data_IF_437786126449
#
_entry.id   IF_437786126449
#
_cell.length_a   1.000
_cell.length_b   1.000
_cell.length_c   1.000
_cell.angle_alpha   90.00
_cell.angle_beta   90.00
_cell.angle_gamma   90.00
#
_symmetry.space_group_name_H-M   'P 1'
#
loop_
_entity.id
_entity.type
_entity.pdbx_description
1 polymer ?
#
# COMPACT_ATOMS: atom_id res chain seq x y z
N UNK A 1 28.73 3.92 8.71
CA UNK A 1 27.84 3.48 8.51
C UNK A 1 27.02 3.38 9.81
N UNK A 2 28.00 3.32 11.03
CA UNK A 2 27.22 3.40 12.24
C UNK A 2 26.58 4.84 12.62
N UNK A 3 27.00 5.60 12.18
CA UNK A 3 26.15 7.24 12.32
C UNK A 3 24.81 7.29 11.08
N UNK A 4 25.04 6.80 10.19
CA UNK A 4 23.49 6.47 9.42
C UNK A 4 22.66 5.22 10.07
N UNK A 5 23.03 4.81 10.55
CA UNK A 5 22.09 3.62 11.59
C UNK A 5 21.52 4.51 12.75
N UNK A 6 22.28 5.31 13.61
CA UNK A 6 21.84 6.12 14.34
C UNK A 6 20.97 7.15 13.75
N UNK A 7 20.81 7.50 12.71
CA UNK A 7 19.61 8.33 11.91
C UNK A 7 18.41 7.58 11.66
N UNK A 8 18.24 6.24 11.48
CA UNK A 8 17.01 5.58 11.68
C UNK A 8 16.21 5.85 10.49
N UNK A 9 16.78 6.67 9.42
CA UNK A 9 16.16 7.33 8.28
C UNK A 9 14.88 6.24 7.46
N UNK A 10 14.95 4.83 7.65
CA UNK A 10 14.07 3.79 7.37
C UNK A 10 13.07 3.56 8.17
N UNK A 11 13.27 3.76 9.87
CA UNK A 11 12.49 3.67 10.67
C UNK A 11 11.60 4.74 10.22
N UNK A 12 12.07 6.22 10.46
CA UNK A 12 10.76 7.11 10.52
C UNK A 12 10.04 6.82 9.12
N UNK A 13 10.45 6.50 8.10
CA UNK A 13 9.97 6.16 6.91
C UNK A 13 8.32 5.20 7.38
N UNK A 14 8.76 4.29 7.81
CA UNK A 14 8.08 3.18 7.87
C UNK A 14 7.40 3.21 8.88
N UNK A 15 7.12 4.02 9.97
CA UNK A 15 6.49 4.90 10.85
C UNK A 15 5.13 6.19 9.67
N UNK A 16 5.84 6.76 8.90
CA UNK A 16 4.89 7.33 8.24
C UNK A 16 4.34 6.68 7.32
N UNK A 17 4.29 5.73 6.51
CA UNK A 17 3.77 4.81 5.64
C UNK A 17 2.66 4.32 6.59
N UNK A 18 2.71 3.38 7.84
CA UNK A 18 2.16 2.64 8.55
C UNK A 18 0.59 3.64 8.95
N UNK A 19 1.19 4.70 9.28
CA UNK A 19 0.28 6.10 9.74
C UNK A 19 -1.06 6.14 7.99
N UNK A 20 -0.05 6.07 7.14
CA UNK A 20 -0.49 6.56 5.48
C UNK A 20 -1.71 5.79 5.07
N UNK A 21 -1.40 4.09 4.78
CA UNK A 21 -2.18 2.91 4.92
C UNK A 21 -3.78 3.13 5.04
N UNK A 22 -4.19 3.38 5.94
CA UNK A 22 -5.19 3.37 6.60
C UNK A 22 -6.45 4.40 6.12
N UNK A 23 -5.43 5.88 5.50
CA UNK A 23 -5.86 7.13 4.86
C UNK A 23 -6.33 6.75 3.50
N UNK A 24 -4.90 6.36 2.84
CA UNK A 24 -5.09 5.48 1.71
C UNK A 24 -6.42 4.54 1.21
N UNK A 25 -6.90 3.58 2.38
CA UNK A 25 -7.49 2.59 2.29
C UNK A 25 -8.93 3.18 2.32
N UNK A 26 -9.30 4.24 3.51
CA UNK A 26 -10.42 4.66 3.63
C UNK A 26 -11.09 5.69 2.10
N UNK A 27 -9.87 6.41 1.93
CA UNK A 27 -10.22 7.69 0.89
C UNK A 27 -10.00 7.44 -0.75
N UNK A 28 -9.50 5.51 -0.24
CA UNK A 28 -9.76 5.08 -1.49
C UNK A 28 -11.07 4.23 -2.04
N UNK A 29 -11.57 3.14 -0.97
CA UNK A 29 -12.89 2.85 -0.79
C UNK A 29 -14.18 3.97 -0.76
N UNK A 30 -14.07 5.22 -0.55
CA UNK A 30 -14.86 5.95 -1.10
C UNK A 30 -14.65 7.13 -2.48
N UNK A 31 -13.70 6.51 -3.05
CA UNK A 31 -13.74 6.76 -4.90
C UNK A 31 -14.04 5.98 -5.36
N UNK A 32 -13.86 4.63 -5.27
CA UNK A 32 -14.44 3.54 -5.82
C UNK A 32 -15.61 3.05 -6.03
N UNK A 33 -16.75 3.29 -4.46
CA UNK A 33 -17.58 3.65 -4.18
C UNK A 33 -18.79 4.50 -4.93
N UNK A 34 -17.67 6.06 -4.52
CA UNK A 34 -18.64 7.16 -5.34
C UNK A 34 -18.49 6.89 -6.80
N UNK A 35 -17.14 6.40 -7.44
CA UNK A 35 -17.30 6.42 -9.06
C UNK A 35 -18.18 5.25 -9.31
N UNK A 36 -18.10 4.37 -8.91
CA UNK A 36 -18.84 2.95 -9.57
C UNK A 36 -20.17 3.59 -9.27
N UNK A 37 -21.00 4.38 -8.68
CA UNK A 37 -22.03 4.75 -8.74
C UNK A 37 -22.33 6.28 -9.07
N UNK A 38 -21.71 6.34 -10.59
CA UNK A 38 -21.47 7.48 -11.42
C UNK A 38 -20.93 8.75 -10.85
N UNK A 39 -20.62 9.06 -9.45
CA UNK A 39 -20.40 10.08 -9.13
C UNK A 39 -18.58 10.43 -9.53
N UNK A 40 -18.15 11.86 -9.50
CA UNK A 40 -16.83 12.64 -9.98
C UNK A 40 -16.68 13.24 -9.04
N UNK A 41 -15.23 13.35 -9.06
CA UNK A 41 -14.20 14.16 -8.10
C UNK A 41 -14.57 15.71 -8.13
N UNK A 42 -15.24 16.34 -7.60
CA UNK A 42 -15.66 17.98 -7.43
C UNK A 42 -14.54 18.99 -6.69
N UNK A 43 -13.99 20.05 -7.51
CA UNK A 43 -12.98 20.75 -7.25
C UNK A 43 -13.44 21.69 -5.43
N UNK A 44 -15.34 21.64 -5.75
CA UNK A 44 -15.55 22.21 -4.37
C UNK A 44 -16.89 21.47 -4.30
N UNK A 45 -17.42 21.18 -2.66
CA UNK A 45 -18.95 20.85 -2.60
C UNK A 45 -19.42 22.18 -1.90
N UNK A 46 -20.50 22.59 -3.22
CA UNK A 46 -21.34 23.05 -3.01
C UNK A 46 -22.47 22.69 -2.91
N UNK A 47 -23.17 23.20 -1.77
CA UNK A 47 -24.78 22.69 -1.82
C UNK A 47 -25.61 22.99 -2.77
N UNK A 48 -26.61 22.02 -2.76
CA UNK A 48 -27.36 21.91 -4.27
C UNK A 48 -26.59 21.39 -5.15
N UNK A 49 -25.34 21.21 -5.85
CA UNK A 49 -24.64 21.07 -6.90
C UNK A 49 -23.85 19.95 -6.87
N UNK A 50 -24.15 18.83 -6.33
CA UNK A 50 -23.83 17.57 -5.97
C UNK A 50 -24.54 16.18 -5.61
N UNK A 51 -24.45 15.20 -6.30
CA UNK A 51 -24.85 14.07 -5.36
C UNK A 51 -24.17 13.23 -4.29
N UNK A 52 -24.36 12.72 -3.50
CA UNK A 52 -23.57 11.85 -2.59
C UNK A 52 -22.76 10.91 -3.34
N UNK A 53 -22.65 10.17 -4.29
CA UNK A 53 -21.93 10.15 -5.09
C UNK A 53 -20.55 10.75 -5.34
N UNK A 54 -20.78 12.06 -6.13
CA UNK A 54 -19.98 12.94 -6.01
C UNK A 54 -19.47 13.52 -4.95
N UNK A 55 -20.06 13.37 -3.85
CA UNK A 55 -19.43 13.61 -2.15
C UNK A 55 -18.60 12.92 -1.83
N UNK A 56 -19.17 11.41 -1.85
CA UNK A 56 -17.76 10.44 -1.46
C UNK A 56 -16.41 10.42 -2.67
N UNK A 57 -16.68 10.59 -3.94
CA UNK A 57 -15.79 10.72 -4.73
C UNK A 57 -14.54 11.85 -4.62
N UNK A 58 -15.16 12.97 -4.24
CA UNK A 58 -14.14 13.97 -3.70
C UNK A 58 -13.99 14.04 -2.52
N UNK A 59 -14.41 13.49 -1.55
CA UNK A 59 -13.45 13.12 0.14
C UNK A 59 -12.15 12.34 0.07
N UNK A 60 -12.61 10.91 -1.23
CA UNK A 60 -11.78 10.62 -0.79
C UNK A 60 -10.30 11.03 -1.89
N UNK A 61 -11.35 11.81 -3.37
CA UNK A 61 -10.22 12.53 -3.82
C UNK A 61 -9.41 13.38 -2.89
N UNK A 62 -9.67 14.14 -2.12
CA UNK A 62 -9.06 15.48 -1.42
C UNK A 62 -8.31 14.35 -0.15
N UNK A 63 -8.94 13.44 -0.13
CA UNK A 63 -7.97 12.59 1.02
C UNK A 63 -6.83 12.08 0.63
N UNK A 64 -6.73 11.39 -1.17
CA UNK A 64 -5.40 11.03 -1.54
C UNK A 64 -4.42 12.11 -2.04
N UNK A 65 -5.43 13.61 -2.27
CA UNK A 65 -4.40 14.57 -2.77
C UNK A 65 -3.54 15.39 -1.65
N UNK A 66 -3.94 14.83 -0.59
CA UNK A 66 -3.08 15.22 1.38
C UNK A 66 -1.79 14.53 1.14
N UNK A 67 -1.54 13.24 0.41
CA UNK A 67 -0.59 12.01 1.23
C UNK A 67 0.53 12.67 1.20
N UNK A 68 1.02 13.55 0.38
CA UNK A 68 2.45 14.26 0.89
C UNK A 68 2.55 15.15 2.16
N UNK A 69 0.95 15.70 2.76
CA UNK A 69 1.12 16.45 4.38
C UNK A 69 1.18 14.74 5.30
N UNK A 70 0.62 13.88 5.07
CA UNK A 70 0.18 12.90 6.16
C UNK A 70 1.89 12.09 6.47
N UNK A 71 2.31 11.65 5.09
CA UNK A 71 3.84 11.18 4.99
C UNK A 71 5.13 12.63 5.60
N UNK A 72 5.43 13.32 5.27
CA UNK A 72 5.80 14.53 5.78
C UNK A 72 5.53 14.95 7.40
N UNK A 73 4.05 15.02 7.60
CA UNK A 73 4.19 14.91 9.13
C UNK A 73 4.26 13.54 9.93
N UNK A 74 4.08 12.52 9.14
CA UNK A 74 4.19 11.35 9.79
C UNK A 74 5.91 11.27 9.83
N UNK A 75 6.67 10.97 9.24
CA UNK A 75 8.34 11.32 9.79
C UNK A 75 8.91 12.56 9.81
N UNK A 76 8.61 13.67 9.64
CA UNK A 76 8.76 14.49 11.19
C UNK A 76 8.17 14.47 12.55
N UNK A 77 7.27 14.27 12.60
CA UNK A 77 6.59 13.89 14.00
C UNK A 77 7.54 12.57 14.61
N UNK A 78 8.22 11.61 13.56
CA UNK A 78 8.88 10.69 13.78
C UNK A 78 9.88 11.01 14.38
N UNK A 79 10.96 11.95 13.89
CA UNK A 79 12.02 12.61 14.36
C UNK A 79 11.70 13.50 15.68
N UNK A 80 10.92 14.41 15.17
CA UNK A 80 10.89 15.43 16.26
C UNK A 80 10.18 15.56 17.28
N UNK A 81 9.35 14.58 17.18
CA UNK A 81 7.72 14.62 18.28
C UNK A 81 6.76 15.11 18.22
N UNK A 82 6.36 15.47 19.11
CA UNK A 82 5.21 16.43 19.16
C UNK A 82 5.38 17.36 18.05
N UNK A 83 6.15 18.61 18.72
CA UNK A 83 6.51 19.71 17.84
C UNK A 83 6.48 19.76 16.37
N UNK A 84 6.92 18.75 16.10
CA UNK A 84 7.36 18.25 14.70
C UNK A 84 6.09 17.95 13.69
N UNK A 85 4.96 17.90 14.28
CA UNK A 85 3.58 18.12 13.24
C UNK A 85 3.27 19.17 12.78
N UNK A 86 3.04 20.11 13.07
CA UNK A 86 2.90 21.26 12.64
C UNK A 86 4.04 21.74 11.24
N UNK A 87 4.96 21.61 11.46
CA UNK A 87 6.11 21.80 10.44
C UNK A 87 5.93 20.85 9.73
N UNK A 88 6.33 19.51 9.82
CA UNK A 88 5.63 18.79 8.90
C UNK A 88 4.46 18.62 7.55
N UNK A 89 3.45 19.13 8.46
CA UNK A 89 2.34 19.84 7.80
C UNK A 89 2.75 20.83 6.83
N UNK A 90 2.74 21.84 7.24
CA UNK A 90 3.15 22.98 6.46
C UNK A 90 4.28 22.73 4.96
N UNK A 91 4.90 22.23 5.51
CA UNK A 91 6.17 21.62 4.57
C UNK A 91 5.51 20.75 3.50
N UNK A 92 4.64 19.97 4.19
CA UNK A 92 3.87 18.50 3.40
C UNK A 92 2.24 19.84 2.77
N UNK A 93 1.99 20.15 2.77
CA UNK A 93 0.89 21.27 2.27
C UNK A 93 1.79 22.19 1.03
N UNK A 94 2.80 22.38 1.30
CA UNK A 94 4.04 23.04 0.42
C UNK A 94 4.48 22.39 -0.85
N UNK A 95 4.93 20.95 0.00
CA UNK A 95 5.46 20.00 -1.31
C UNK A 95 4.24 19.74 -2.25
N UNK A 96 2.88 19.88 -1.82
CA UNK A 96 1.58 19.41 -2.86
C UNK A 96 2.01 20.94 -4.07
N UNK A 97 1.37 21.75 -3.43
CA UNK A 97 1.34 23.18 -3.86
C UNK A 97 2.81 24.00 -4.75
N UNK A 98 4.20 23.30 -4.57
CA UNK A 98 4.78 23.26 -5.73
C UNK A 98 5.12 22.11 -6.78
N UNK A 99 4.07 21.19 -6.66
CA UNK A 99 4.03 19.79 -7.35
C UNK A 99 5.78 19.00 -7.32
N UNK A 100 5.72 18.94 -6.10
CA UNK A 100 7.00 18.16 -5.76
C UNK A 100 5.96 16.51 -5.00
N UNK A 101 4.97 16.95 -5.10
CA UNK A 101 4.11 15.40 -4.86
C UNK A 101 4.65 14.63 -3.36
N UNK A 102 4.10 13.13 -3.85
CA UNK A 102 5.15 12.18 -2.62
C UNK A 102 6.18 12.83 -2.09
N UNK A 103 6.98 12.41 -3.64
CA UNK A 103 8.43 12.45 -2.92
C UNK A 103 9.09 14.05 -2.27
N UNK A 104 8.07 15.21 -2.52
CA UNK A 104 8.18 16.26 -1.51
C UNK A 104 7.88 16.22 -0.58
N UNK A 105 6.72 15.17 -0.09
CA UNK A 105 6.24 14.84 1.36
C UNK A 105 7.24 14.24 2.13
N UNK A 106 8.02 13.09 1.37
CA UNK A 106 9.04 12.56 2.05
C UNK A 106 10.21 13.36 2.62
N UNK A 107 10.82 13.99 1.40
CA UNK A 107 11.77 14.83 1.53
C UNK A 107 11.52 15.90 2.39
N UNK A 108 10.72 16.89 2.33
CA UNK A 108 10.19 17.78 3.05
C UNK A 108 10.33 17.17 4.81
N UNK A 109 9.94 16.04 4.59
CA UNK A 109 9.29 15.64 6.05
C UNK A 109 10.51 14.99 7.03
N UNK A 110 11.69 14.66 6.03
CA UNK A 110 12.82 14.87 6.93
C UNK A 110 13.48 15.87 7.41
N UNK A 111 13.51 16.81 6.26
CA UNK A 111 13.99 18.46 6.48
C UNK A 111 13.17 18.94 7.93
N UNK A 112 11.86 19.21 7.72
CA UNK A 112 10.99 19.49 8.82
C UNK A 112 11.83 18.87 9.81
N UNK A 113 11.69 17.32 10.65
CA UNK A 113 11.84 16.26 11.29
C UNK A 113 13.54 17.22 12.16
N UNK A 114 14.42 17.12 10.92
CA UNK A 114 16.12 17.20 11.66
C UNK A 114 16.33 18.78 11.53
N UNK A 115 15.22 19.93 10.91
CA UNK A 115 15.02 20.93 11.78
C UNK A 115 14.26 21.46 13.48
N UNK A 116 13.67 21.01 13.12
CA UNK A 116 13.11 20.67 14.46
C UNK A 116 14.30 20.17 15.73
N UNK A 117 14.56 19.32 15.09
CA UNK A 117 15.83 18.59 16.28
C UNK A 117 16.68 19.58 16.14
N UNK A 118 17.53 20.34 15.16
CA UNK A 118 18.35 21.46 15.14
C UNK A 118 17.81 22.89 16.46
N UNK A 119 16.60 23.19 16.00
CA UNK A 119 16.24 24.22 16.69
C UNK A 119 16.20 23.94 18.38
N UNK A 120 15.49 23.16 18.35
CA UNK A 120 15.38 22.40 20.07
C UNK A 120 16.75 22.10 20.72
N UNK A 121 17.74 21.94 19.56
CA UNK A 121 19.25 22.12 20.29
C UNK A 121 20.08 22.88 20.54
N UNK A 122 19.57 23.60 19.54
CA UNK A 122 20.97 25.28 19.19
C UNK A 122 19.85 26.24 19.78
N UNK A 123 19.03 26.70 19.45
CA UNK A 123 18.27 27.56 19.98
C UNK A 123 17.54 27.39 21.80
N UNK A 124 18.31 28.31 22.39
CA UNK A 124 18.31 28.51 23.92
C UNK A 124 17.31 29.54 24.43
N UNK A 125 16.28 29.00 25.14
CA UNK A 125 15.57 30.18 25.62
C UNK A 125 15.86 29.88 27.12
N UNK A 126 15.47 32.00 28.12
CA UNK A 126 15.24 31.80 28.92
C UNK A 126 14.20 30.85 30.12
N UNK A 127 13.82 30.85 31.04
CA UNK A 127 13.13 29.95 32.07
C UNK A 127 11.70 29.65 31.57
N UNK A 128 11.33 31.42 31.97
CA UNK A 128 10.25 31.85 31.29
C UNK A 128 9.09 31.09 29.90
N UNK A 129 10.16 31.63 28.71
CA UNK A 129 9.87 31.54 27.64
C UNK A 129 10.14 29.82 27.33
N UNK A 130 10.25 28.83 28.12
CA UNK A 130 10.42 27.54 27.51
C UNK A 130 9.26 27.22 27.14
N UNK A 131 8.13 27.25 27.40
CA UNK A 131 6.80 26.71 27.00
C UNK A 131 6.27 27.47 25.49
N UNK A 132 7.05 27.89 25.16
CA UNK A 132 6.89 28.71 23.86
C UNK A 132 7.97 27.79 22.69
N UNK A 133 8.73 27.08 23.09
CA UNK A 133 9.47 26.47 22.24
C UNK A 133 8.84 25.28 21.28
N UNK A 134 8.22 24.58 22.14
CA UNK A 134 7.30 23.03 21.00
C UNK A 134 6.20 23.95 20.58
N UNK A 135 5.37 25.08 20.90
CA UNK A 135 3.50 25.72 20.65
C UNK A 135 4.24 26.58 19.71
N UNK A 136 5.36 27.76 19.49
CA UNK A 136 5.23 28.52 18.70
C UNK A 136 7.01 28.41 17.72
N UNK A 137 7.72 28.72 18.58
CA UNK A 137 9.15 29.02 18.46
C UNK A 137 9.73 27.58 17.05
N UNK A 138 9.50 26.57 17.10
CA UNK A 138 9.72 24.83 16.72
C UNK A 138 8.57 25.37 15.14
N UNK A 139 7.49 25.01 15.74
CA UNK A 139 6.35 25.68 14.67
C UNK A 139 6.47 26.54 13.18
N UNK A 140 6.90 27.63 14.14
CA UNK A 140 7.06 29.12 12.97
C UNK A 140 8.60 29.28 12.56
N UNK A 141 9.43 28.41 13.25
CA UNK A 141 10.91 28.69 12.49
C UNK A 141 10.97 27.23 11.29
N UNK A 142 10.88 26.57 11.81
CA UNK A 142 10.77 24.86 10.97
C UNK A 142 9.88 25.06 10.05
N UNK A 143 8.68 25.93 10.01
CA UNK A 143 7.69 26.11 8.65
C UNK A 143 8.30 26.83 7.98
N UNK A 144 8.79 28.47 8.23
CA UNK A 144 9.79 29.04 7.59
C UNK A 144 10.41 28.66 6.74
N UNK A 145 11.71 28.22 7.74
CA UNK A 145 12.98 27.98 6.92
C UNK A 145 12.53 26.58 6.28
N UNK A 146 11.96 25.30 6.37
CA UNK A 146 11.97 24.10 5.56
C UNK A 146 10.84 24.69 4.61
N UNK A 147 9.63 25.73 4.81
CA UNK A 147 8.90 25.52 3.36
C UNK A 147 9.64 26.70 2.62
N UNK A 148 10.69 27.75 3.01
CA UNK A 148 11.17 28.32 1.42
C UNK A 148 12.18 27.22 0.89
N UNK A 149 13.15 26.71 1.55
CA UNK A 149 13.66 25.75 1.45
C UNK A 149 13.29 24.80 0.22
N UNK A 150 11.99 24.00 0.91
CA UNK A 150 11.19 23.45 -0.60
C UNK A 150 11.02 24.40 -1.46
N UNK A 151 10.05 25.42 -1.70
CA UNK A 151 10.13 26.31 -2.60
C UNK A 151 11.06 26.10 -3.84
N UNK A 152 12.23 27.24 -2.90
CA UNK A 152 13.17 27.89 -3.77
C UNK A 152 14.54 26.68 -4.05
N UNK A 153 14.18 25.92 -3.51
CA UNK A 153 15.99 24.95 -3.73
C UNK A 153 15.40 23.25 -4.04
N UNK A 154 14.28 22.60 -3.67
CA UNK A 154 13.94 21.90 -3.55
C UNK A 154 12.88 21.28 -5.06
N UNK A 155 11.94 22.20 -4.94
CA UNK A 155 11.14 21.84 -6.23
C UNK A 155 11.77 21.55 -7.48
N UNK A 156 12.33 22.32 -7.99
CA UNK A 156 12.99 22.59 -9.84
C UNK A 156 13.75 21.03 -9.59
N UNK A 157 14.32 20.36 -8.82
CA UNK A 157 14.81 19.08 -8.96
C UNK A 157 14.09 17.96 -8.81
N UNK A 158 13.01 18.32 -7.68
CA UNK A 158 11.59 17.21 -7.91
C UNK A 158 11.05 16.73 -8.94
N UNK A 159 10.57 18.35 -9.95
CA UNK A 159 10.25 18.28 -10.97
C UNK A 159 10.73 17.79 -12.01
N UNK A 160 12.26 17.78 -11.94
CA UNK A 160 12.90 17.17 -12.90
C UNK A 160 13.27 15.94 -12.68
N UNK A 161 12.90 14.77 -11.56
CA UNK A 161 13.21 13.92 -11.09
C UNK A 161 11.33 12.76 -11.68
N UNK A 162 10.35 13.98 -11.30
CA UNK A 162 8.97 13.10 -11.58
C UNK A 162 8.87 12.98 -13.51
N UNK A 163 9.99 13.91 -13.95
CA UNK A 163 9.46 14.15 -15.77
C UNK A 163 10.98 13.01 -15.91
N UNK A 164 11.80 12.90 -15.75
CA UNK A 164 12.69 11.32 -15.79
C UNK A 164 11.85 10.64 -15.85
N UNK A 165 11.47 9.78 -14.36
CA UNK A 165 10.18 9.01 -13.72
C UNK A 165 9.50 7.99 -14.94
N UNK A 166 8.74 9.53 -15.05
CA UNK A 166 7.54 9.42 -16.19
C UNK A 166 8.30 8.97 -17.61
N UNK A 167 9.23 9.82 -18.26
CA UNK A 167 9.82 9.62 -19.60
C UNK A 167 10.43 8.00 -19.58
N UNK A 168 10.98 7.62 -18.72
CA UNK A 168 11.32 6.10 -18.12
C UNK A 168 10.68 5.40 -18.38
N UNK A 169 9.21 5.23 -17.51
CA UNK A 169 7.92 4.36 -18.26
C UNK A 169 7.31 4.49 -19.12
N UNK A 170 7.40 5.93 -19.97
CA UNK A 170 6.79 5.77 -21.14
C UNK A 170 7.66 5.69 -22.34
N UNK A 171 8.75 5.42 -22.22
CA UNK A 171 9.87 4.93 -22.48
C UNK A 171 9.90 3.18 -22.77
N UNK A 172 9.23 2.97 -22.02
CA UNK A 172 9.54 1.45 -21.67
C UNK A 172 9.11 0.11 -23.30
N UNK A 173 9.46 -0.34 -23.38
CA UNK A 173 9.22 -0.93 -24.70
C UNK A 173 8.31 -2.21 -24.24
N UNK A 174 7.04 -3.46 -24.49
CA UNK A 174 6.43 -4.27 -24.03
C UNK A 174 7.07 -5.43 -23.58
N UNK A 175 7.94 -5.62 -24.07
CA UNK A 175 9.00 -6.36 -23.24
C UNK A 175 9.67 -6.00 -21.99
N UNK A 176 10.23 -4.79 -21.19
CA UNK A 176 10.32 -4.32 -20.37
C UNK A 176 9.13 -4.00 -19.32
N UNK A 177 7.57 -3.48 -19.92
CA UNK A 177 6.67 -3.31 -19.11
C UNK A 177 5.95 -4.87 -18.63
N UNK A 178 6.92 -5.99 -19.39
CA UNK A 178 6.03 -7.27 -18.84
C UNK A 178 7.15 -7.71 -17.40
N UNK A 179 8.41 -7.24 -18.43
CA UNK A 179 9.13 -7.90 -16.70
C UNK A 179 8.96 -6.26 -15.24
N UNK A 180 8.72 -5.52 -15.87
CA UNK A 180 8.82 -4.53 -14.22
C UNK A 180 7.27 -4.95 -13.86
N UNK A 181 5.76 -4.76 -14.26
CA UNK A 181 5.04 -5.25 -13.76
C UNK A 181 5.02 -6.92 -13.14
N UNK A 182 5.44 -7.71 -13.99
CA UNK A 182 6.13 -9.22 -13.37
C UNK A 182 6.70 -8.86 -11.84
N UNK A 183 7.83 -8.53 -11.89
CA UNK A 183 8.62 -8.14 -10.45
C UNK A 183 7.59 -7.49 -9.55
N UNK A 184 6.75 -6.27 -9.56
CA UNK A 184 5.72 -6.06 -8.72
C UNK A 184 4.73 -6.68 -8.34
N UNK A 185 4.07 -7.46 -9.20
CA UNK A 185 3.43 -8.65 -8.73
C UNK A 185 4.12 -9.64 -7.92
N UNK A 186 5.27 -9.89 -8.25
CA UNK A 186 5.62 -11.09 -7.58
C UNK A 186 6.09 -10.88 -6.33
N UNK A 187 6.67 -9.52 -6.00
CA UNK A 187 6.78 -9.12 -4.19
C UNK A 187 5.85 -8.59 -3.58
N UNK A 188 4.55 -7.85 -4.88
CA UNK A 188 3.71 -8.09 -3.39
C UNK A 188 2.97 -9.03 -3.26
N UNK A 189 2.90 -10.10 -3.46
CA UNK A 189 2.03 -11.14 -2.63
C UNK A 189 3.04 -12.01 -1.87
N UNK A 190 4.37 -12.31 -2.29
CA UNK A 190 4.90 -13.18 -1.60
C UNK A 190 5.18 -13.18 -0.29
N UNK A 191 4.71 -11.96 0.47
CA UNK A 191 4.82 -12.01 2.29
C UNK A 191 3.56 -11.77 2.37
N UNK A 192 2.15 -11.75 1.51
CA UNK A 192 0.64 -11.76 1.62
C UNK A 192 0.67 -10.41 2.84
N UNK A 193 1.13 -9.27 2.40
CA UNK A 193 0.76 -7.74 3.19
C UNK A 193 1.82 -7.29 3.84
N UNK A 194 2.93 -9.02 4.25
CA UNK A 194 4.35 -8.40 5.38
C UNK A 194 4.87 -6.99 4.70
N UNK A 195 6.09 -6.43 4.94
CA UNK A 195 7.19 -5.61 4.88
C UNK A 195 6.97 -5.39 3.00
N UNK A 196 7.76 -6.88 2.86
CA UNK A 196 7.76 -6.60 1.15
C UNK A 196 6.88 -5.98 0.48
N UNK A 197 5.83 -6.36 0.59
CA UNK A 197 4.57 -5.86 0.53
C UNK A 197 4.27 -4.55 0.48
N UNK A 198 4.06 -3.98 2.00
CA UNK A 198 4.35 -2.81 2.25
C UNK A 198 5.28 -1.73 1.73
N UNK A 199 6.52 -2.56 1.13
CA UNK A 199 7.89 -1.58 0.83
C UNK A 199 7.20 -1.30 -0.74
N UNK A 200 6.87 -2.31 -1.41
CA UNK A 200 6.49 -1.82 -2.84
C UNK A 200 5.57 -1.15 -2.97
N UNK A 201 4.68 -1.73 -2.04
CA UNK A 201 3.21 -0.33 -2.32
C UNK A 201 4.03 1.08 -1.78
N UNK A 202 4.54 1.85 -0.86
CA UNK A 202 5.29 2.51 -0.95
C UNK A 202 5.94 2.89 -1.93
N UNK A 203 6.27 2.43 -2.72
CA UNK A 203 7.56 2.75 -3.91
C UNK A 203 6.31 3.17 -5.33
N UNK A 204 5.29 2.09 -5.56
CA UNK A 204 4.11 1.96 -6.62
C UNK A 204 3.56 3.27 -6.25
N UNK A 205 2.97 3.80 -4.98
CA UNK A 205 2.08 4.58 -4.61
C UNK A 205 2.61 6.26 -4.86
N UNK A 206 4.21 6.45 -4.32
CA UNK A 206 4.88 7.40 -4.97
C UNK A 206 4.74 7.73 -6.53
N UNK A 207 5.11 6.31 -7.12
CA UNK A 207 5.05 6.52 -9.00
C UNK A 207 3.17 7.12 -8.93
N UNK A 208 2.27 6.73 -8.14
CA UNK A 208 0.79 6.94 -8.62
C UNK A 208 0.60 8.59 -8.40
N UNK A 209 1.30 8.64 -7.50
CA UNK A 209 1.32 10.29 -6.52
C UNK A 209 2.05 11.13 -8.24
N UNK A 210 2.96 10.82 -8.87
CA UNK A 210 3.45 11.19 -9.75
C UNK A 210 2.45 11.23 -10.91
N UNK A 211 1.41 10.50 -11.29
CA UNK A 211 0.60 10.41 -12.07
C UNK A 211 0.47 8.81 -12.94
N UNK A 212 1.27 7.91 -12.77
CA UNK A 212 1.53 6.73 -12.68
C UNK A 212 0.89 5.57 -12.41
N UNK A 213 -0.35 5.41 -12.76
CA UNK A 213 -1.38 4.58 -12.16
C UNK A 213 -1.29 3.23 -12.39
N UNK A 214 -0.12 2.37 -13.46
CA UNK A 214 0.04 1.13 -14.09
C UNK A 214 0.64 0.32 -12.81
N UNK A 215 1.87 0.59 -12.56
CA UNK A 215 2.89 0.06 -11.15
C UNK A 215 1.78 -0.58 -9.98
N UNK A 216 0.45 0.59 -9.51
CA UNK A 216 -0.11 0.31 -8.09
C UNK A 216 -1.33 -0.34 -8.66
N UNK A 217 -1.49 -0.67 -9.82
CA UNK A 217 -2.76 -1.11 -10.00
C UNK A 217 -2.08 -3.10 -10.68
N UNK A 218 -1.20 -2.96 -10.85
CA UNK A 218 -0.90 -4.14 -10.26
C UNK A 218 -0.23 -4.78 -9.55
N UNK A 219 0.00 -4.31 -8.32
CA UNK A 219 -0.11 -4.42 -6.77
C UNK A 219 -1.11 -5.02 -6.37
N UNK A 220 -2.13 -4.25 -6.48
CA UNK A 220 -3.27 -4.20 -5.98
C UNK A 220 -4.33 -5.24 -6.45
N UNK A 221 -4.12 -6.05 -8.07
CA UNK A 221 -4.96 -6.75 -8.44
C UNK A 221 -4.15 -8.20 -8.27
N UNK A 222 -2.78 -7.89 -7.98
CA UNK A 222 -2.11 -9.33 -7.74
C UNK A 222 -2.43 -9.97 -6.43
N UNK A 223 -2.57 -8.48 -5.21
CA UNK A 223 -3.09 -8.87 -3.49
C UNK A 223 -4.70 -9.43 -3.90
N UNK A 224 -5.37 -8.76 -4.70
CA UNK A 224 -6.90 -9.16 -5.15
C UNK A 224 -7.10 -10.58 -5.45
N UNK A 225 -6.33 -10.83 -6.58
CA UNK A 225 -6.19 -12.44 -7.20
C UNK A 225 -5.69 -13.66 -5.71
N UNK A 226 -4.36 -13.03 -5.66
CA UNK A 226 -3.87 -14.11 -4.54
C UNK A 226 -4.94 -15.22 -3.95
N UNK A 227 -5.53 -14.51 -2.61
CA UNK A 227 -6.83 -15.33 -2.17
C UNK A 227 -7.94 -16.36 -3.01
N UNK A 228 -7.78 -15.67 -4.27
CA UNK A 228 -9.14 -15.83 -5.19
C UNK A 228 -8.16 -17.35 -5.91
N UNK A 229 -7.15 -17.29 -6.15
CA UNK A 229 -6.22 -18.06 -7.07
C UNK A 229 -5.76 -19.42 -5.85
N UNK A 230 -5.81 -19.01 -4.64
CA UNK A 230 -6.12 -20.56 -3.63
C UNK A 230 -7.50 -21.07 -3.36
N UNK A 231 -8.35 -20.44 -3.54
CA UNK A 231 -9.49 -20.88 -3.57
C UNK A 231 -10.16 -21.87 -5.16
N UNK A 232 -9.40 -21.14 -6.16
CA UNK A 232 -9.38 -22.10 -7.09
C UNK A 232 -8.54 -23.53 -7.53
N UNK A 233 -7.58 -23.58 -6.60
CA UNK A 233 -6.66 -24.17 -6.56
C UNK A 233 -7.80 -25.66 -5.65
N UNK A 234 -8.14 -25.31 -4.77
CA UNK A 234 -9.20 -26.29 -4.46
C UNK A 234 -9.84 -27.46 -5.22
N UNK A 235 -10.69 -26.58 -6.42
CA UNK A 235 -10.88 -27.19 -7.54
C UNK A 235 -10.55 -28.02 -8.65
N UNK A 236 -9.17 -27.25 -8.81
CA UNK A 236 -8.18 -27.48 -9.90
C UNK A 236 -7.68 -28.77 -9.09
N UNK A 237 -7.27 -29.18 -8.39
CA UNK A 237 -6.37 -29.73 -7.74
C UNK A 237 -7.79 -31.26 -7.70
N UNK A 238 -8.63 -31.12 -7.18
CA UNK A 238 -10.25 -31.77 -7.30
C UNK A 238 -9.97 -32.81 -8.63
N UNK A 239 -10.22 -31.79 -9.56
CA UNK A 239 -9.99 -32.01 -11.15
C UNK A 239 -8.97 -32.84 -11.60
N UNK A 240 -7.60 -32.68 -10.74
CA UNK A 240 -6.66 -33.78 -11.14
C UNK A 240 -6.57 -35.06 -10.21
N UNK A 241 -7.83 -35.40 -9.52
CA UNK A 241 -7.89 -36.19 -8.36
C UNK A 241 -6.87 -36.25 -7.35
N UNK A 242 -6.65 -35.04 -7.04
CA UNK A 242 -5.99 -34.87 -5.85
C UNK A 242 -6.54 -34.18 -4.66
N UNK A 243 -6.44 -34.68 -3.27
CA UNK A 243 -6.60 -33.72 -2.12
C UNK A 243 -5.16 -32.88 -1.72
N UNK A 244 -5.57 -31.80 -2.03
CA UNK A 244 -4.17 -30.76 -1.39
C UNK A 244 -4.43 -29.77 0.37
N UNK A 245 -5.59 -29.56 0.30
CA UNK A 245 -6.33 -29.29 1.29
C UNK A 245 -7.13 -29.92 2.38
N UNK A 246 -6.87 -29.92 3.63
CA UNK A 246 -7.34 -29.97 4.67
C UNK A 246 -8.64 -29.58 5.49
N UNK A 247 -9.58 -30.24 5.90
CA UNK A 247 -11.42 -30.23 6.59
C UNK A 247 -11.10 -28.60 7.13
N UNK A 248 -9.76 -28.42 7.59
CA UNK A 248 -9.83 -26.80 8.36
C UNK A 248 -9.37 -25.78 7.66
N UNK A 249 -8.28 -26.55 6.46
CA UNK A 249 -7.63 -25.18 5.34
C UNK A 249 -9.00 -25.14 4.32
N UNK A 250 -10.02 -25.93 4.29
CA UNK A 250 -10.69 -25.55 3.49
C UNK A 250 -12.08 -24.60 3.89
N UNK A 251 -12.25 -24.82 5.65
CA UNK A 251 -13.01 -23.73 6.47
C UNK A 251 -12.40 -22.15 6.18
N UNK A 252 -10.89 -22.12 6.23
CA UNK A 252 -10.26 -20.85 6.08
C UNK A 252 -10.31 -20.81 4.75
N UNK A 253 -10.45 -21.40 3.53
CA UNK A 253 -10.69 -20.96 2.07
C UNK A 253 -12.34 -19.88 2.64
N UNK A 254 -13.02 -20.47 2.99
CA UNK A 254 -14.87 -19.98 2.75
C UNK A 254 -14.50 -18.22 3.37
N UNK A 255 -13.23 -18.14 4.00
CA UNK A 255 -13.06 -16.50 4.55
C UNK A 255 -12.34 -15.69 3.88
N UNK A 256 -11.09 -16.41 3.41
CA UNK A 256 -10.17 -15.74 2.93
C UNK A 256 -10.58 -15.74 1.24
N UNK A 257 -11.30 -16.11 0.46
CA UNK A 257 -11.68 -15.75 -0.81
C UNK A 257 -13.10 -14.67 -0.60
N UNK A 258 -13.82 -14.09 -0.20
CA UNK A 258 -13.87 -12.92 -0.08
C UNK A 258 -13.14 -11.76 0.71
N UNK A 259 -11.80 -12.14 1.87
CA UNK A 259 -10.97 -11.38 2.08
C UNK A 259 -10.19 -10.57 0.87
N UNK A 260 -9.76 -11.46 0.10
CA UNK A 260 -9.40 -11.75 -1.14
C UNK A 260 -9.62 -10.35 -2.37
N UNK A 261 -11.15 -10.46 -2.28
CA UNK A 261 -12.22 -9.71 -3.12
C UNK A 261 -12.12 -8.12 -3.17
N UNK A 262 -11.83 -7.96 -1.93
CA UNK A 262 -11.72 -6.49 -1.01
C UNK A 262 -10.15 -6.07 -0.62
N UNK A 263 -9.32 -7.00 -1.11
CA UNK A 263 -7.72 -7.18 -1.33
C UNK A 263 -7.03 -6.78 0.44
N UNK A 264 -7.43 -8.03 0.89
CA UNK A 264 -7.34 -8.39 2.11
C UNK A 264 -6.73 -9.79 1.73
N UNK A 265 -5.26 -10.05 1.47
CA UNK A 265 -4.22 -10.61 1.29
C UNK A 265 -4.09 -11.68 2.68
N UNK A 266 -3.88 -11.38 3.50
CA UNK A 266 -3.46 -11.49 4.88
C UNK A 266 -4.31 -13.23 5.25
N UNK A 267 -6.00 -13.04 4.55
CA UNK A 267 -6.51 -13.98 5.06
C UNK A 267 -5.75 -15.62 4.22
N UNK A 268 -5.05 -15.76 3.79
CA UNK A 268 -4.29 -16.70 3.17
C UNK A 268 -2.93 -17.25 3.76
N UNK A 269 -2.78 -16.48 4.85
CA UNK A 269 -1.19 -16.89 6.01
C UNK A 269 -1.58 -17.83 6.30
N UNK A 270 -2.97 -18.29 7.07
CA UNK A 270 -3.09 -19.59 7.85
C UNK A 270 -3.03 -20.76 7.16
N UNK A 271 -3.45 -20.59 5.72
CA UNK A 271 -3.27 -21.78 4.57
C UNK A 271 -1.93 -21.84 4.08
N UNK A 272 -0.81 -20.68 4.13
CA UNK A 272 0.23 -20.52 3.65
C UNK A 272 1.53 -21.45 4.85
N UNK A 273 1.09 -20.69 5.58
CA UNK A 273 1.70 -21.66 6.65
C UNK A 273 2.02 -23.00 7.12
N UNK A 274 1.50 -23.94 6.61
CA UNK A 274 0.95 -25.42 6.17
C UNK A 274 1.97 -25.56 5.19
N UNK A 275 2.35 -24.93 4.64
CA UNK A 275 3.60 -25.10 2.94
C UNK A 275 3.90 -23.94 2.74
N UNK A 276 4.67 -23.20 2.94
CA UNK A 276 5.29 -22.03 2.80
C UNK A 276 5.73 -21.63 1.65
N UNK A 277 6.64 -22.88 1.07
CA UNK A 277 7.14 -23.12 0.17
C UNK A 277 6.77 -23.37 -1.50
N UNK A 278 5.87 -23.96 -1.31
CA UNK A 278 4.61 -24.03 -2.21
C UNK A 278 3.55 -23.36 -2.33
N UNK A 279 2.81 -22.58 -1.39
CA UNK A 279 2.59 -21.07 -1.70
C UNK A 279 3.20 -20.35 -1.91
N UNK A 280 4.15 -19.83 -1.36
CA UNK A 280 4.80 -18.52 -2.21
C UNK A 280 5.56 -18.66 -3.36
N UNK A 281 5.84 -19.87 -3.76
CA UNK A 281 6.41 -20.40 -5.41
C UNK A 281 4.81 -19.81 -6.55
N UNK A 282 4.11 -20.63 -5.79
CA UNK A 282 2.74 -20.43 -6.54
C UNK A 282 2.17 -18.92 -6.79
N UNK A 283 2.04 -18.42 -4.95
CA UNK A 283 1.63 -17.15 -5.42
C UNK A 283 2.73 -15.84 -6.14
N UNK A 284 4.32 -15.84 -6.04
CA UNK A 284 5.28 -15.67 -6.88
C UNK A 284 5.00 -15.90 -8.47
N UNK A 285 4.58 -16.51 -9.07
CA UNK A 285 4.33 -17.35 -10.30
C UNK A 285 3.06 -16.61 -10.66
N UNK A 286 2.05 -16.67 -10.16
CA UNK A 286 0.71 -15.84 -10.61
C UNK A 286 0.61 -14.66 -10.41
N UNK A 287 1.24 -13.87 -9.18
CA UNK A 287 1.46 -12.87 -9.17
C UNK A 287 2.50 -12.02 -10.00
N UNK A 288 3.31 -12.62 -10.60
CA UNK A 288 4.22 -12.27 -12.10
C UNK A 288 3.28 -12.06 -12.88
N UNK A 289 2.85 -13.24 -13.34
CA UNK A 289 1.96 -13.22 -14.32
C UNK A 289 0.87 -12.46 -14.77
N UNK A 290 0.24 -12.31 -13.29
CA UNK A 290 -0.79 -11.41 -13.23
C UNK A 290 -0.44 -9.58 -13.29
N UNK A 291 0.93 -9.24 -12.59
CA UNK A 291 1.51 -7.70 -12.73
C UNK A 291 1.92 -7.85 -13.87
N UNK A 292 2.72 -8.97 -14.95
CA UNK A 292 2.56 -8.66 -16.02
C UNK A 292 1.77 -8.13 -17.07
N UNK A 293 0.57 -8.78 -17.31
CA UNK A 293 -0.65 -8.81 -17.54
C UNK A 293 -1.16 -7.54 -17.44
N UNK A 294 -1.41 -7.22 -15.89
CA UNK A 294 -1.61 -5.25 -15.88
C UNK A 294 -0.65 -4.74 -16.67
N UNK A 295 0.32 -4.66 -16.54
CA UNK A 295 1.20 -3.41 -17.22
C UNK A 295 1.53 -3.17 -19.01
N UNK A 296 0.82 -4.56 -19.46
CA UNK A 296 1.25 -4.68 -21.12
C UNK A 296 -0.56 -4.21 -21.41
N UNK A 297 -1.43 -4.95 -20.76
CA UNK A 297 -2.77 -4.73 -21.39
C UNK A 297 -3.27 -3.08 -20.90
N UNK A 298 -2.25 -2.37 -20.05
CA UNK A 298 -2.45 -0.71 -19.48
C UNK A 298 -3.57 -0.61 -18.63
N UNK A 299 -3.68 -1.31 -17.75
CA UNK A 299 -4.71 -1.68 -16.32
C UNK A 299 -4.06 -0.04 -15.80
N UNK A 300 -4.95 1.05 -15.13
CA UNK A 300 -4.62 2.20 -14.58
C UNK A 300 -5.62 2.50 -14.07
N UNK A 301 -5.95 1.98 -12.61
CA UNK A 301 -6.71 2.25 -11.00
C UNK A 301 -6.14 3.39 -10.64
N UNK A 302 -7.38 4.80 -10.44
CA UNK A 302 -6.98 5.81 -10.03
C UNK A 302 -6.60 5.65 -8.56
N UNK A 303 -7.37 4.33 -7.73
CA UNK A 303 -7.57 3.98 -6.34
C UNK A 303 -6.07 3.33 -5.99
N UNK A 304 -5.56 3.79 -4.71
CA UNK A 304 -4.47 2.91 -4.32
C UNK A 304 -5.09 1.85 -3.51
N UNK A 305 -6.50 1.31 -2.96
CA UNK A 305 -6.72 0.10 -2.86
C UNK A 305 -8.58 0.00 -2.86
N UNK A 306 -9.30 -1.05 -3.13
CA UNK A 306 -10.36 -1.15 -3.20
C UNK A 306 -10.74 -2.77 -3.88
N UNK A 307 -9.82 -3.57 -3.88
CA UNK A 307 -10.14 -4.82 -4.45
C UNK A 307 -10.64 -5.00 -5.74
N UNK A 308 -11.46 -5.79 -5.70
CA UNK A 308 -12.51 -6.19 -7.49
C UNK A 308 -13.05 -4.51 -7.46
N UNK A 309 -13.39 -3.47 -6.48
CA UNK A 309 -14.07 -2.14 -6.21
C UNK A 309 -13.43 -1.50 -7.06
N UNK A 310 -12.19 -1.35 -7.31
CA UNK A 310 -11.34 -0.39 -8.27
C UNK A 310 -11.28 -0.43 -9.63
N UNK A 311 -11.88 -1.61 -10.13
CA UNK A 311 -11.87 -1.89 -11.34
C UNK A 311 -13.38 -0.82 -12.21
N UNK A 312 -13.95 -0.72 -11.70
CA UNK A 312 -14.64 0.85 -12.30
C UNK A 312 -14.17 2.23 -12.10
N UNK A 313 -12.84 2.50 -11.72
CA UNK A 313 -11.66 3.50 -11.42
C UNK A 313 -11.32 3.21 -12.64
N UNK A 314 -10.50 2.52 -13.32
CA UNK A 314 -9.76 2.42 -14.37
C UNK A 314 -9.75 2.98 -15.91
N UNK A 315 -9.56 3.55 -16.44
CA UNK A 315 -9.33 3.65 -17.72
C UNK A 315 -9.83 2.07 -18.71
N UNK A 316 -9.39 1.59 -18.34
CA UNK A 316 -9.80 0.28 -19.11
C UNK A 316 -10.23 -1.21 -18.51
N UNK A 317 -11.47 -1.03 -17.59
CA UNK A 317 -11.65 -2.22 -16.33
C UNK A 317 -11.35 -3.14 -17.05
N UNK A 318 -11.66 -4.16 -18.44
CA UNK A 318 -11.19 -5.28 -18.77
C UNK A 318 -10.39 -5.70 -18.67
N UNK A 319 -8.97 -4.78 -19.21
CA UNK A 319 -7.76 -5.25 -18.84
C UNK A 319 -7.38 -5.47 -17.40
N UNK A 320 -7.73 -5.07 -16.16
CA UNK A 320 -7.93 -5.39 -14.68
C UNK A 320 -8.61 -6.80 -14.62
N UNK A 321 -9.75 -6.68 -15.33
CA UNK A 321 -9.86 -8.37 -15.12
C UNK A 321 -9.46 -9.66 -15.45
N UNK A 322 -8.66 -8.95 -16.41
CA UNK A 322 -7.92 -10.05 -17.24
C UNK A 322 -7.06 -10.48 -17.02
N UNK A 323 -6.25 -9.51 -15.97
CA UNK A 323 -5.19 -10.01 -15.11
C UNK A 323 -5.24 -10.29 -13.85
N UNK A 324 -6.64 -9.94 -13.15
CA UNK A 324 -7.03 -10.72 -11.90
C UNK A 324 -7.37 -12.56 -12.66
N UNK A 325 -7.75 -13.10 -13.53
CA UNK A 325 -8.18 -13.98 -14.03
C UNK A 325 -6.68 -14.73 -14.47
N UNK A 326 -5.51 -14.40 -14.63
CA UNK A 326 -4.57 -14.88 -15.54
C UNK A 326 -3.68 -15.08 -14.32
N UNK A 327 -3.92 -14.49 -12.95
CA UNK A 327 -3.07 -14.73 -11.96
C UNK A 327 -3.59 -15.85 -11.21
N UNK A 328 -5.21 -15.82 -10.79
CA UNK A 328 -6.02 -16.61 -10.06
C UNK A 328 -5.54 -17.99 -10.71
N UNK A 329 -5.82 -18.04 -12.50
CA UNK A 329 -5.78 -19.34 -13.38
C UNK A 329 -4.04 -19.94 -13.06
N UNK A 330 -2.82 -18.92 -13.02
CA UNK A 330 -1.64 -19.07 -12.68
C UNK A 330 -1.61 -19.66 -11.64
N UNK A 331 -1.80 -19.12 -10.56
CA UNK A 331 -1.77 -18.82 -8.78
C UNK A 331 -2.19 -20.57 -8.62
N UNK A 332 -3.23 -20.65 -9.35
CA UNK A 332 -4.01 -22.14 -8.77
C UNK A 332 -3.98 -23.32 -9.52
N UNK A 333 -3.37 -22.79 -10.91
CA UNK A 333 -2.64 -24.31 -11.80
C UNK A 333 -1.41 -24.61 -10.67
N UNK A 334 -0.61 -23.84 -10.92
CA UNK A 334 0.64 -24.21 -9.75
C UNK A 334 0.67 -24.56 -9.02
N UNK A 335 -0.11 -24.11 -8.15
CA UNK A 335 -0.08 -24.60 -6.47
C UNK A 335 -1.25 -25.80 -6.78
N UNK A 336 -2.01 -26.30 -7.65
CA UNK A 336 -2.73 -27.98 -7.56
C UNK A 336 -1.52 -28.63 -7.89
N UNK A 337 -0.79 -28.73 -8.91
CA UNK A 337 0.55 -29.08 -9.37
C UNK A 337 1.76 -29.57 -8.36
N UNK A 338 2.06 -28.18 -7.52
CA UNK A 338 3.32 -28.44 -6.94
C UNK A 338 2.68 -29.35 -5.36
N UNK A 339 1.79 -28.51 -5.26
CA UNK A 339 1.34 -29.09 -3.68
C UNK A 339 0.96 -30.29 -3.77
N UNK A 340 1.27 -31.61 -2.85
CA UNK A 340 0.92 -32.87 -2.29
C UNK A 340 -0.21 -33.32 -1.79
N UNK A 341 -0.98 -33.87 -1.90
CA UNK A 341 -2.03 -34.93 -1.31
C UNK A 341 -1.72 -35.17 0.08
N UNK A 342 -2.71 -34.25 0.84
CA UNK A 342 -2.67 -34.83 2.10
C UNK A 342 -2.93 -35.87 2.40
N UNK A 343 -2.24 -36.42 3.59
CA UNK A 343 -2.29 -37.65 4.07
C UNK A 343 -3.10 -37.75 5.51
N UNK A 344 -3.62 -38.82 6.13
CA UNK A 344 -4.68 -39.10 7.22
C UNK A 344 -3.49 -38.22 8.78
N UNK A 345 -1.98 -38.54 8.14
CA UNK A 345 -1.08 -37.93 9.40
C UNK A 345 -1.11 -36.55 9.19
N UNK A 346 -1.67 -36.08 7.87
CA UNK A 346 -1.03 -34.33 8.12
C UNK A 346 -2.45 -33.58 8.39
N UNK A 347 -3.81 -34.85 8.65
CA UNK A 347 -4.83 -34.01 8.82
C UNK A 347 -4.79 -34.17 10.54
N UNK A 348 -4.14 -35.29 10.84
CA UNK A 348 -4.02 -35.69 12.52
C UNK A 348 -3.17 -34.43 13.39
N UNK A 349 -1.96 -34.49 12.59
CA UNK A 349 -1.20 -32.94 13.22
C UNK A 349 -1.76 -31.98 13.42
N UNK A 350 -2.83 -31.25 12.47
CA UNK A 350 -3.48 -30.09 12.58
C UNK A 350 -4.41 -29.71 13.74
N UNK A 351 -5.24 -31.09 14.08
CA UNK A 351 -6.35 -31.72 15.06
C UNK A 351 -5.13 -31.23 16.29
N UNK A 352 -4.53 -31.96 16.32
CA UNK A 352 -3.41 -31.98 17.67
C UNK A 352 -2.98 -30.43 17.45
N UNK A 353 -2.53 -29.50 16.64
CA UNK A 353 -1.95 -28.52 16.82
C UNK A 353 -3.21 -27.14 17.37
N UNK A 354 -4.93 -27.39 16.33
CA UNK A 354 -5.63 -26.57 17.12
C UNK A 354 -5.92 -26.49 18.75
N UNK A 355 -5.75 -27.87 19.27
CA UNK A 355 -5.66 -28.73 20.78
C UNK A 355 -5.01 -27.76 21.67
N UNK A 356 -3.97 -27.69 21.05
CA UNK A 356 -2.50 -27.07 21.57
C UNK A 356 -2.55 -25.41 21.94
N UNK A 357 -3.53 -24.81 20.70
CA UNK A 357 -3.97 -23.22 20.70
C UNK A 357 -5.05 -22.83 21.53
N UNK A 358 -6.31 -23.58 21.61
CA UNK A 358 -7.17 -23.92 22.51
C UNK A 358 -6.63 -24.48 23.57
N UNK A 359 -5.64 -23.78 24.55
CA UNK A 359 -5.62 -24.33 25.71
C UNK A 359 -6.48 -23.85 26.93
N UNK A 360 -6.82 -24.78 27.90
CA UNK A 360 -8.14 -24.85 29.09
C UNK A 360 -7.76 -23.75 30.01
N UNK A 361 -6.29 -23.32 29.87
CA UNK A 361 -6.49 -22.40 30.90
C UNK A 361 -6.43 -20.84 30.34
N UNK A 362 -6.61 -20.49 29.12
CA UNK A 362 -6.62 -19.66 28.58
C UNK A 362 -8.73 -19.10 28.67
N UNK A 363 -9.00 -19.70 28.68
CA UNK A 363 -10.64 -19.79 29.11
C UNK A 363 -11.39 -19.91 30.63
N UNK A 364 -10.81 -18.38 30.87
CA UNK A 364 -11.58 -17.84 32.00
C UNK A 364 -12.55 -17.46 31.89
N UNK A 365 -13.67 -17.85 31.86
CA UNK A 365 -15.41 -17.97 32.27
C UNK A 365 -15.06 -17.27 33.73
N UNK A 366 -15.64 -15.84 33.67
CA UNK A 366 -15.62 -14.55 34.85
C UNK A 366 -17.36 -14.81 34.62
#
# INVERSE_FOLDING_TARGET
MKKIKELNLKGHLLTAISYLIPIVCGAGFLIAIGMAFGGSSQDALVQGEFTIWDALATMGGKGLGLLPVVIATGISYSIGGKPGIAPGFIIGLTANAIGAGFIGGILGGYLAGYLVLAILKYVKLPNWAKGLMPTLIIPFLTSIIGGLIMVYIIGAPIAALTSLLTNFLDGLGNSSLLVFGGVIGLLSGVDYGGPINKTVFAFVLTMQAEGLNGPITALQLVNTATPIGFGLAFFIAKLFGKNIYTKLEVETLKSAVPMGVINIVEGVIPLVMNDIVRGVVATAIGGFAGGATTMILGADATVPFGGVLMIPTMSRPWAGVIAILVNVVVTAVVLAVIKKNVTEEDAAMQVEKEEEDINLEDIQIF
#
